data_IF_004751580807
#
_entry.id   IF_004751580807
#
_cell.length_a   1.000
_cell.length_b   1.000
_cell.length_c   1.000
_cell.angle_alpha   90.00
_cell.angle_beta   90.00
_cell.angle_gamma   90.00
#
_symmetry.space_group_name_H-M   'P 1'
#
loop_
_entity.id
_entity.type
_entity.pdbx_description
1 polymer ?
#
# COMPACT_ATOMS: atom_id res chain seq x y z
N UNK A 1 -25.32 -4.80 2.42
CA UNK A 1 -24.56 -4.54 1.86
C UNK A 1 -24.42 -4.63 -0.03
N UNK A 2 -25.56 -5.71 -0.51
CA UNK A 2 -25.46 -5.47 -2.13
C UNK A 2 -26.09 -4.18 -2.28
N UNK A 3 -27.08 -3.43 -1.66
CA UNK A 3 -27.52 -1.76 -2.24
C UNK A 3 -26.42 -0.92 -2.03
N UNK A 4 -25.89 -0.69 -1.24
CA UNK A 4 -24.44 -0.41 -0.91
C UNK A 4 -23.33 -0.53 -1.88
N UNK A 5 -22.77 -1.49 -2.05
CA UNK A 5 -22.35 -1.58 -3.27
C UNK A 5 -22.43 -1.02 -4.31
N UNK A 6 -23.76 -1.31 -5.08
CA UNK A 6 -23.88 -0.82 -6.47
C UNK A 6 -24.47 0.64 -6.22
N UNK A 7 -24.76 1.12 -4.93
CA UNK A 7 -24.79 2.59 -5.13
C UNK A 7 -23.54 3.35 -4.70
N UNK A 8 -22.36 3.19 -4.03
CA UNK A 8 -21.08 3.34 -4.03
C UNK A 8 -20.11 3.20 -5.67
N UNK A 9 -20.42 1.83 -6.40
CA UNK A 9 -20.01 2.12 -7.97
C UNK A 9 -20.64 2.75 -9.20
N UNK A 10 -22.32 2.80 -8.46
CA UNK A 10 -22.50 4.05 -9.30
C UNK A 10 -22.18 5.67 -9.22
N UNK A 11 -21.93 5.63 -8.08
CA UNK A 11 -21.54 7.20 -7.53
C UNK A 11 -19.89 6.73 -7.88
N UNK A 12 -19.08 6.37 -7.81
CA UNK A 12 -17.94 5.61 -8.83
C UNK A 12 -18.11 5.91 -10.12
N UNK A 13 -19.01 6.05 -10.64
CA UNK A 13 -19.26 5.68 -12.14
C UNK A 13 -19.45 6.96 -12.87
N UNK A 14 -20.64 8.37 -11.78
CA UNK A 14 -20.73 9.77 -11.81
C UNK A 14 -19.46 10.11 -11.49
N UNK A 15 -18.55 9.96 -10.51
CA UNK A 15 -17.64 10.32 -10.66
C UNK A 15 -16.53 10.53 -11.85
N UNK A 16 -16.24 9.09 -12.08
CA UNK A 16 -15.76 9.03 -13.65
C UNK A 16 -15.84 9.70 -14.69
N UNK A 17 -17.39 9.53 -15.20
CA UNK A 17 -17.54 10.66 -16.13
C UNK A 17 -17.72 11.78 -15.91
N UNK A 18 -17.71 12.54 -15.36
CA UNK A 18 -18.05 13.36 -14.91
C UNK A 18 -16.29 14.32 -14.52
N UNK A 19 -14.89 13.35 -14.81
CA UNK A 19 -13.73 13.80 -15.22
C UNK A 19 -13.32 12.93 -16.64
N UNK A 20 -14.14 12.48 -17.42
CA UNK A 20 -13.61 12.82 -19.31
C UNK A 20 -14.65 13.47 -19.63
N UNK A 21 -15.71 14.06 -19.45
CA UNK A 21 -16.59 15.06 -20.24
C UNK A 21 -15.98 16.86 -20.25
N UNK A 22 -14.97 16.57 -21.00
CA UNK A 22 -14.38 18.15 -21.17
C UNK A 22 -15.34 18.98 -21.05
N UNK A 23 -16.65 18.96 -21.81
CA UNK A 23 -17.37 20.18 -22.18
C UNK A 23 -18.32 20.59 -20.96
N UNK A 24 -17.81 20.27 -19.62
CA UNK A 24 -18.36 20.14 -18.48
C UNK A 24 -17.94 21.28 -18.02
N UNK A 25 -18.85 22.26 -17.23
CA UNK A 25 -18.26 23.50 -16.84
C UNK A 25 -18.19 23.41 -15.41
N UNK A 26 -16.74 23.90 -15.41
CA UNK A 26 -16.84 24.15 -13.78
C UNK A 26 -17.50 24.02 -12.90
N UNK A 27 -18.76 24.69 -12.33
CA UNK A 27 -20.22 24.93 -11.67
C UNK A 27 -20.67 23.67 -11.93
N UNK A 28 -20.51 22.71 -12.98
CA UNK A 28 -21.39 21.75 -12.63
C UNK A 28 -20.41 20.19 -12.01
N UNK A 29 -19.17 20.72 -12.57
CA UNK A 29 -18.11 19.61 -11.69
C UNK A 29 -17.99 19.71 -10.12
N UNK A 30 -18.17 21.15 -9.72
CA UNK A 30 -18.53 21.60 -8.47
C UNK A 30 -19.79 20.81 -7.57
N UNK A 31 -20.91 20.84 -8.63
CA UNK A 31 -21.97 20.00 -8.05
C UNK A 31 -21.59 18.91 -7.65
N UNK A 32 -20.77 18.12 -8.55
CA UNK A 32 -20.67 16.44 -8.21
C UNK A 32 -19.20 16.38 -7.55
N UNK A 33 -18.80 17.68 -6.48
CA UNK A 33 -17.75 17.31 -5.70
C UNK A 33 -18.09 16.73 -4.76
N UNK A 34 -19.12 16.15 -4.18
CA UNK A 34 -19.58 16.02 -2.40
C UNK A 34 -19.21 14.61 -2.99
N UNK A 35 -18.91 13.87 -4.28
CA UNK A 35 -18.75 12.70 -5.08
C UNK A 35 -17.56 12.05 -3.96
N UNK A 36 -16.82 12.48 -3.83
CA UNK A 36 -15.54 11.87 -3.92
C UNK A 36 -15.11 11.67 -2.54
N UNK A 37 -15.98 12.81 -1.61
CA UNK A 37 -16.02 12.24 -0.03
C UNK A 37 -16.83 11.71 0.54
N UNK A 38 -18.21 11.55 -0.27
CA UNK A 38 -18.96 10.55 0.11
C UNK A 38 -18.23 8.84 0.40
N UNK A 39 -17.90 8.78 -1.35
CA UNK A 39 -17.05 7.39 -1.57
C UNK A 39 -16.06 7.84 -0.29
N UNK A 40 -15.56 7.90 0.10
CA UNK A 40 -14.11 8.52 1.11
C UNK A 40 -15.02 7.92 2.80
N UNK A 41 -16.04 8.70 2.98
CA UNK A 41 -16.73 8.64 4.11
C UNK A 41 -17.15 7.02 4.36
N UNK A 42 -17.36 6.07 3.20
CA UNK A 42 -18.02 4.83 3.30
C UNK A 42 -16.81 3.74 4.15
N UNK A 43 -15.52 3.86 4.29
CA UNK A 43 -14.20 3.50 4.52
C UNK A 43 -14.52 3.68 6.28
N UNK A 44 -15.64 4.77 6.62
CA UNK A 44 -16.15 4.10 8.10
C UNK A 44 -16.84 3.18 8.79
N UNK A 45 -17.46 2.90 7.56
CA UNK A 45 -18.61 1.31 7.86
C UNK A 45 -17.53 0.22 8.59
N UNK A 46 -18.08 -0.20 9.55
CA UNK A 46 -17.47 -1.43 10.42
C UNK A 46 -17.19 -2.52 9.50
N UNK A 47 -18.45 -2.85 8.84
CA UNK A 47 -18.03 -4.12 7.53
C UNK A 47 -16.26 -4.21 7.15
N UNK A 48 -15.48 -5.01 6.54
CA UNK A 48 -14.54 -5.16 6.17
C UNK A 48 -14.87 -5.11 4.33
N UNK A 49 -16.16 -5.56 4.47
CA UNK A 49 -16.86 -5.55 2.51
C UNK A 49 -16.70 -4.32 2.09
N UNK A 50 -17.38 -3.22 2.75
CA UNK A 50 -17.73 -2.00 2.66
C UNK A 50 -15.79 -1.37 2.18
N UNK A 51 -15.34 -1.66 3.43
CA UNK A 51 -13.64 -0.89 3.52
C UNK A 51 -12.83 -1.86 2.20
N UNK A 52 -13.05 -2.77 1.76
CA UNK A 52 -12.74 -3.26 0.68
C UNK A 52 -12.81 -2.38 -0.88
N UNK A 53 -14.55 -2.93 -0.75
CA UNK A 53 -14.81 -2.20 -1.90
C UNK A 53 -14.84 -0.46 -1.92
N UNK A 54 -14.48 0.52 -1.36
CA UNK A 54 -13.86 2.18 -0.82
C UNK A 54 -12.29 1.39 -1.94
N UNK A 55 -11.65 0.60 -0.88
CA UNK A 55 -9.80 0.41 -1.74
C UNK A 55 -10.25 0.16 -2.94
N UNK A 56 -10.91 -0.56 -3.67
CA UNK A 56 -11.31 -0.57 -5.05
C UNK A 56 -11.92 0.48 -5.61
N UNK A 57 -12.42 1.14 -5.27
CA UNK A 57 -13.19 2.28 -5.66
C UNK A 57 -12.34 2.95 -6.24
N UNK A 58 -11.19 3.60 -4.88
CA UNK A 58 -10.16 4.58 -4.69
C UNK A 58 -9.03 4.04 -5.92
N UNK A 59 -8.85 2.94 -5.96
CA UNK A 59 -8.34 2.32 -7.19
C UNK A 59 -8.32 2.43 -8.75
N UNK A 60 -9.69 2.17 -8.75
CA UNK A 60 -9.91 1.90 -9.78
C UNK A 60 -11.27 3.52 -10.74
N UNK A 61 -11.19 4.22 -10.12
CA UNK A 61 -12.02 4.96 -9.97
C UNK A 61 -11.45 6.51 -9.88
N UNK A 62 -11.12 6.84 -8.66
CA UNK A 62 -10.91 7.97 -8.30
C UNK A 62 -9.29 8.40 -8.67
N UNK A 63 -8.54 7.03 -8.06
CA UNK A 63 -6.91 7.50 -8.57
C UNK A 63 -6.38 5.88 -9.22
N UNK A 64 -7.01 5.78 -10.73
CA UNK A 64 -6.93 4.48 -11.27
C UNK A 64 -5.27 4.44 -11.36
N UNK A 65 -5.46 2.86 -11.25
CA UNK A 65 -4.28 2.08 -11.21
C UNK A 65 -2.92 1.90 -12.51
N UNK A 66 -4.52 1.89 -13.65
CA UNK A 66 -3.85 1.73 -14.75
C UNK A 66 -3.58 3.01 -15.58
N UNK A 67 -3.37 4.25 -14.78
CA UNK A 67 -3.19 5.45 -15.18
C UNK A 67 -1.20 5.60 -15.38
N UNK A 68 -0.98 6.18 -15.92
CA UNK A 68 0.77 5.89 -15.75
C UNK A 68 1.06 6.70 -14.62
N UNK A 69 2.09 6.71 -13.87
CA UNK A 69 2.42 7.25 -12.48
C UNK A 69 2.60 8.23 -12.16
N UNK A 70 3.10 9.40 -13.25
CA UNK A 70 2.86 10.75 -12.88
C UNK A 70 1.21 11.21 -13.15
N UNK A 71 0.72 11.05 -13.68
CA UNK A 71 -0.52 11.26 -14.12
C UNK A 71 -1.34 10.59 -12.67
N UNK A 72 -1.33 9.53 -12.47
CA UNK A 72 -1.39 8.54 -11.41
C UNK A 72 -1.31 9.76 -9.97
N UNK A 73 -0.43 10.03 -9.81
CA UNK A 73 0.28 11.37 -9.05
C UNK A 73 -1.06 12.33 -8.62
N UNK A 74 -0.82 12.98 -9.54
CA UNK A 74 -1.23 14.12 -10.17
C UNK A 74 -2.69 14.45 -9.92
N UNK A 75 -3.29 12.91 -10.36
CA UNK A 75 -4.87 12.52 -9.78
C UNK A 75 -4.93 12.46 -7.85
N UNK A 76 -3.50 11.41 -7.51
CA UNK A 76 -3.77 11.49 -6.05
C UNK A 76 -3.66 12.51 -5.63
N UNK A 77 -3.24 13.66 -5.60
CA UNK A 77 -2.32 14.81 -5.25
C UNK A 77 -3.68 15.86 -5.35
N UNK A 78 -4.12 15.88 -6.42
CA UNK A 78 -5.63 16.41 -6.80
C UNK A 78 -6.57 16.35 -5.78
N UNK A 79 -7.13 14.99 -5.78
CA UNK A 79 -7.58 14.10 -5.26
C UNK A 79 -7.70 14.31 -3.39
N UNK A 80 -6.47 14.76 -2.63
CA UNK A 80 -5.94 14.88 -1.71
C UNK A 80 -6.36 16.35 -1.37
N UNK A 81 -6.09 17.17 -2.62
CA UNK A 81 -5.87 19.16 -2.29
C UNK A 81 -7.30 18.80 -2.12
N UNK A 82 -8.75 18.17 -2.79
CA UNK A 82 -9.72 18.67 -2.57
C UNK A 82 -11.22 17.63 -1.56
N UNK A 83 -10.40 17.14 -1.09
CA UNK A 83 -11.40 16.40 0.08
C UNK A 83 -11.71 16.80 1.10
N UNK A 84 -12.68 16.20 2.15
CA UNK A 84 -12.92 17.23 3.21
C UNK A 84 -11.85 16.46 4.26
N UNK A 85 -11.83 16.57 5.64
CA UNK A 85 -10.76 16.73 6.74
C UNK A 85 -10.77 14.79 6.81
N UNK A 86 -12.55 14.33 6.94
CA UNK A 86 -13.25 13.14 7.19
C UNK A 86 -12.65 12.23 6.25
N UNK A 87 -12.72 13.00 4.68
CA UNK A 87 -11.93 11.63 3.45
C UNK A 87 -10.79 11.57 3.64
N UNK A 88 -9.51 13.21 3.70
CA UNK A 88 -7.94 12.87 4.56
C UNK A 88 -7.93 11.85 5.43
N UNK A 89 -8.74 11.93 6.72
CA UNK A 89 -8.15 10.81 7.99
C UNK A 89 -8.50 9.24 7.01
N UNK A 90 -9.78 9.11 6.45
CA UNK A 90 -9.90 8.28 5.32
C UNK A 90 -8.82 7.35 4.43
N UNK A 91 -8.31 8.13 4.11
CA UNK A 91 -7.20 8.16 3.24
C UNK A 91 -5.91 8.14 3.41
N UNK A 92 -5.88 8.20 4.83
CA UNK A 92 -4.82 7.77 5.85
C UNK A 92 -5.00 6.14 6.23
N UNK A 93 -6.10 6.29 6.80
CA UNK A 93 -6.53 4.82 7.58
C UNK A 93 -6.24 3.52 6.50
N UNK A 94 -6.68 4.18 4.71
CA UNK A 94 -6.70 3.08 3.43
C UNK A 94 -5.01 3.23 3.90
N UNK A 95 -4.33 3.58 3.75
CA UNK A 95 -2.68 3.73 3.36
C UNK A 95 -2.35 2.51 4.19
N UNK A 96 -2.75 2.81 5.64
CA UNK A 96 -2.35 2.22 6.65
C UNK A 96 -2.61 0.66 6.89
N UNK A 97 -4.11 0.54 6.69
CA UNK A 97 -4.15 -0.80 6.16
C UNK A 97 -4.17 -1.52 5.53
N UNK A 98 -3.54 -0.88 4.09
CA UNK A 98 -2.65 -1.77 3.48
C UNK A 98 -1.15 -2.56 3.24
N UNK A 99 -0.74 -1.30 3.90
CA UNK A 99 0.26 -1.79 4.73
C UNK A 99 0.84 -2.28 5.48
N UNK A 100 -0.18 -2.33 6.55
CA UNK A 100 0.00 -3.30 8.00
C UNK A 100 -0.67 -4.96 7.46
N UNK A 101 -1.31 -4.91 6.27
CA UNK A 101 -1.76 -6.13 5.67
C UNK A 101 -0.46 -6.21 5.22
N UNK A 102 -0.15 -5.90 4.54
CA UNK A 102 1.20 -6.29 3.36
C UNK A 102 2.52 -6.75 4.05
N UNK A 103 2.55 -5.93 5.25
CA UNK A 103 3.57 -6.45 6.51
C UNK A 103 3.28 -7.71 7.32
N UNK A 104 2.08 -7.97 7.30
CA UNK A 104 1.98 -9.18 7.62
C UNK A 104 2.34 -10.37 6.80
N UNK A 105 2.06 -10.05 5.55
CA UNK A 105 2.18 -10.83 4.70
C UNK A 105 3.70 -11.36 4.64
N UNK A 106 4.10 -10.44 4.34
CA UNK A 106 5.96 -10.23 4.22
C UNK A 106 6.61 -10.99 5.49
N UNK A 107 6.34 -10.99 7.02
CA UNK A 107 6.52 -11.22 7.96
C UNK A 107 6.18 -12.93 7.96
N UNK A 108 4.91 -13.48 7.32
CA UNK A 108 4.40 -14.73 6.64
C UNK A 108 5.47 -15.42 6.04
N UNK A 109 5.94 -14.70 4.92
CA UNK A 109 6.79 -14.92 3.87
C UNK A 109 8.35 -15.65 4.40
N UNK A 110 8.72 -14.44 4.70
CA UNK A 110 10.07 -14.35 6.03
C UNK A 110 10.31 -15.74 6.87
N UNK A 111 9.32 -16.43 7.53
CA UNK A 111 9.41 -17.46 8.70
C UNK A 111 8.88 -18.61 6.92
N UNK A 112 8.54 -18.50 6.29
CA UNK A 112 8.05 -19.70 5.20
C UNK A 112 9.73 -20.01 4.60
N UNK A 113 10.53 -18.91 4.45
CA UNK A 113 12.09 -18.83 3.65
C UNK A 113 12.90 -19.40 5.01
N UNK A 114 12.92 -19.07 5.77
CA UNK A 114 13.41 -19.86 7.32
C UNK A 114 13.28 -21.46 7.70
N UNK A 115 12.23 -22.17 6.35
CA UNK A 115 12.14 -23.24 6.24
C UNK A 115 12.65 -24.32 7.62
N UNK A 116 11.66 -24.11 8.98
CA UNK A 116 11.69 -24.77 10.15
C UNK A 116 10.39 -25.86 9.91
N UNK A 117 10.96 -26.31 11.26
CA UNK A 117 9.78 -27.56 11.14
C UNK A 117 8.93 -28.05 12.62
N UNK A 118 9.50 -27.34 13.22
CA UNK A 118 9.10 -27.39 14.77
C UNK A 118 7.47 -27.07 14.98
N UNK A 119 7.19 -26.98 16.31
CA UNK A 119 5.66 -27.02 16.64
C UNK A 119 5.47 -25.34 16.68
N UNK A 120 7.13 -24.43 17.27
CA UNK A 120 6.72 -23.10 17.38
C UNK A 120 6.68 -22.48 15.90
N UNK A 121 7.74 -23.23 15.23
CA UNK A 121 7.19 -22.86 13.97
C UNK A 121 5.92 -22.68 13.15
N UNK A 122 5.16 -23.80 13.32
CA UNK A 122 3.58 -24.03 12.53
C UNK A 122 3.09 -23.45 13.48
N UNK A 123 2.97 -22.93 14.74
CA UNK A 123 2.57 -21.97 15.67
C UNK A 123 2.81 -20.35 15.02
N UNK A 124 3.56 -20.11 14.75
CA UNK A 124 3.89 -18.52 14.38
C UNK A 124 3.25 -18.71 12.86
N UNK A 125 3.23 -19.61 11.85
CA UNK A 125 2.42 -19.39 10.65
C UNK A 125 1.29 -19.46 10.86
N UNK A 126 1.11 -20.30 11.47
CA UNK A 126 -0.78 -20.25 11.77
C UNK A 126 -1.04 -18.43 12.27
N UNK A 127 -0.37 -18.22 13.39
CA UNK A 127 -1.01 -17.17 13.80
C UNK A 127 -0.96 -16.64 12.26
N UNK A 128 -0.02 -15.77 11.62
CA UNK A 128 -0.05 -15.12 10.68
C UNK A 128 -1.03 -15.57 9.58
N UNK A 129 -0.94 -16.50 9.03
CA UNK A 129 -2.66 -16.92 8.77
C UNK A 129 -4.11 -16.77 9.51
N UNK A 130 -3.88 -16.87 10.64
CA UNK A 130 -5.05 -15.89 11.07
C UNK A 130 -5.27 -14.27 10.95
N UNK A 131 -4.28 -13.86 11.19
CA UNK A 131 -4.07 -12.25 10.80
C UNK A 131 -4.66 -11.92 9.71
N UNK A 132 -3.45 -12.32 8.21
CA UNK A 132 -3.92 -12.44 7.42
C UNK A 132 -5.86 -12.50 7.13
N UNK A 133 -6.00 -13.55 7.54
CA UNK A 133 -7.75 -13.73 7.70
C UNK A 133 -8.75 -13.06 8.15
N UNK A 134 -8.44 -12.55 9.34
CA UNK A 134 -8.96 -11.43 9.98
C UNK A 134 -9.50 -10.25 8.53
N UNK A 135 -8.18 -9.67 7.69
CA UNK A 135 -8.85 -8.92 6.88
C UNK A 135 -8.74 -9.30 5.50
N UNK A 136 -9.90 -10.45 5.38
CA UNK A 136 -10.49 -10.58 4.44
C UNK A 136 -12.04 -11.08 4.70
N UNK A 137 -12.93 -11.00 3.80
CA UNK A 137 -14.07 -11.33 3.74
C UNK A 137 -14.39 -12.69 4.26
N UNK A 138 -15.88 -13.00 5.07
CA UNK A 138 -15.16 -14.22 5.47
C UNK A 138 -14.42 -14.84 6.53
N UNK A 139 -13.94 -14.07 7.51
CA UNK A 139 -12.95 -14.74 8.11
C UNK A 139 -12.47 -16.46 8.22
N UNK A 140 -13.31 -16.71 9.03
CA UNK A 140 -13.05 -18.29 9.05
C UNK A 140 -13.04 -19.23 7.65
N UNK A 141 -13.56 -18.62 7.03
CA UNK A 141 -13.55 -19.46 5.70
C UNK A 141 -12.08 -19.24 4.92
N UNK A 142 -11.63 -18.12 5.04
CA UNK A 142 -10.58 -17.06 4.55
C UNK A 142 -9.34 -17.98 5.10
N UNK A 143 -9.13 -18.29 6.66
CA UNK A 143 -8.28 -19.32 6.91
C UNK A 143 -8.28 -20.13 6.55
N UNK A 144 -9.07 -20.78 6.24
CA UNK A 144 -8.71 -22.17 5.68
C UNK A 144 -7.95 -21.92 4.13
N UNK A 145 -8.82 -21.01 3.19
CA UNK A 145 -8.13 -20.82 2.41
C UNK A 145 -6.60 -20.08 2.66
N UNK A 146 -6.41 -19.56 3.08
CA UNK A 146 -5.04 -18.87 3.55
C UNK A 146 -3.94 -19.57 4.34
N UNK A 147 -4.40 -21.32 4.70
CA UNK A 147 -3.53 -22.54 5.44
C UNK A 147 -2.89 -23.00 4.08
N UNK A 148 -3.98 -23.31 3.04
CA UNK A 148 -3.66 -23.27 1.64
C UNK A 148 -2.89 -23.11 0.74
N UNK A 149 -2.44 -21.68 0.74
CA UNK A 149 -2.07 -20.96 0.35
C UNK A 149 -0.74 -20.64 0.88
N UNK A 150 -0.79 -20.50 1.97
CA UNK A 150 0.43 -20.66 2.92
C UNK A 150 1.28 -22.28 2.30
N UNK A 151 0.64 -23.37 2.68
CA UNK A 151 1.15 -24.32 1.96
C UNK A 151 1.86 -24.53 0.81
N UNK A 152 1.20 -23.81 -0.29
CA UNK A 152 1.12 -23.57 -2.09
C UNK A 152 2.08 -22.52 -1.70
N UNK A 153 3.06 -21.79 -1.36
CA UNK A 153 3.95 -20.95 -1.31
C UNK A 153 5.12 -21.86 -0.83
N UNK A 154 4.97 -22.54 0.89
CA UNK A 154 5.91 -23.54 1.34
C UNK A 154 6.48 -24.60 -0.20
N UNK A 155 5.41 -25.91 -0.80
CA UNK A 155 6.08 -26.37 -2.04
C UNK A 155 6.18 -26.08 -3.08
N UNK A 156 5.68 -24.35 -3.52
CA UNK A 156 6.01 -24.12 -4.87
C UNK A 156 7.25 -23.13 -4.95
N UNK A 157 8.16 -23.57 -5.12
CA UNK A 157 9.45 -22.40 -4.98
C UNK A 157 9.43 -21.25 -6.32
N UNK A 158 8.19 -21.13 -7.36
CA UNK A 158 7.97 -20.22 -8.17
C UNK A 158 6.74 -19.53 -7.88
N UNK A 159 5.65 -19.79 -6.62
CA UNK A 159 4.94 -18.98 -5.99
C UNK A 159 5.88 -17.60 -5.06
N UNK A 160 6.50 -18.47 -4.43
CA UNK A 160 7.50 -18.13 -2.91
C UNK A 160 8.63 -16.65 -3.84
N UNK A 161 9.40 -16.77 -5.27
CA UNK A 161 9.83 -16.37 -5.78
C UNK A 161 9.09 -15.14 -6.05
N UNK A 162 8.07 -15.23 -6.72
CA UNK A 162 7.18 -14.32 -6.95
C UNK A 162 6.71 -12.88 -5.69
N UNK A 163 6.27 -14.29 -5.10
CA UNK A 163 5.61 -13.72 -3.59
C UNK A 163 6.95 -12.83 -2.88
N UNK A 164 7.95 -12.83 -2.92
CA UNK A 164 9.24 -12.56 -2.73
C UNK A 164 9.44 -11.18 -3.33
N UNK A 165 9.43 -10.88 -4.68
CA UNK A 165 9.61 -9.88 -5.76
C UNK A 165 8.36 -9.04 -5.32
N UNK A 166 7.34 -9.40 -4.65
CA UNK A 166 5.65 -8.63 -4.83
C UNK A 166 5.79 -7.80 -3.45
N UNK A 167 6.59 -8.70 -2.66
CA UNK A 167 6.53 -8.28 -1.09
C UNK A 167 8.17 -7.11 -0.98
N UNK A 168 8.79 -6.91 -1.97
CA UNK A 168 10.17 -6.19 -1.74
C UNK A 168 9.65 -4.77 -1.01
N UNK A 169 10.43 -4.04 -1.17
CA UNK A 169 10.54 -2.47 -0.43
C UNK A 169 11.22 -1.81 -2.52
N UNK A 170 11.77 -2.72 -3.06
CA UNK A 170 11.74 -2.14 -4.48
C UNK A 170 10.43 -2.46 -5.32
N UNK A 171 9.77 -2.86 -4.84
CA UNK A 171 8.69 -3.53 -5.78
C UNK A 171 7.83 -2.27 -6.59
N UNK A 172 8.19 -1.56 -7.44
CA UNK A 172 7.51 -1.14 -8.75
C UNK A 172 5.94 -1.50 -9.12
N UNK A 173 5.05 -0.36 -9.07
CA UNK A 173 3.54 -1.06 -9.52
C UNK A 173 3.56 -1.66 -10.36
N UNK A 174 4.10 -1.40 -11.59
CA UNK A 174 4.41 -2.41 -12.77
C UNK A 174 5.15 -3.71 -12.43
N UNK A 175 5.85 -4.14 -11.87
CA UNK A 175 6.32 -5.61 -11.43
C UNK A 175 5.43 -5.94 -10.69
N UNK A 176 4.84 -5.39 -9.78
CA UNK A 176 3.58 -5.82 -8.71
C UNK A 176 2.84 -6.73 -9.79
N UNK A 177 2.30 -6.03 -10.52
CA UNK A 177 1.32 -6.20 -11.34
C UNK A 177 1.66 -7.78 -12.32
N UNK A 178 2.66 -8.07 -12.86
CA UNK A 178 3.47 -9.24 -12.90
C UNK A 178 3.62 -10.30 -12.07
N UNK A 179 3.92 -9.86 -10.91
CA UNK A 179 4.05 -10.88 -10.00
C UNK A 179 2.83 -11.26 -9.39
N UNK A 180 1.77 -10.85 -9.77
CA UNK A 180 0.22 -10.83 -8.90
C UNK A 180 -0.19 -11.70 -10.22
N UNK A 181 -0.02 -11.93 -11.59
CA UNK A 181 -0.43 -12.06 -12.67
C UNK A 181 0.32 -13.80 -12.78
N UNK A 182 1.75 -13.86 -12.34
CA UNK A 182 2.24 -15.09 -12.37
C UNK A 182 1.66 -15.59 -10.98
N UNK A 183 1.50 -15.25 -9.79
CA UNK A 183 1.18 -16.05 -8.46
C UNK A 183 -0.62 -16.94 -8.52
N UNK A 184 -1.07 -15.94 -9.63
CA UNK A 184 -2.90 -16.02 -10.13
C UNK A 184 -2.44 -17.29 -10.94
N UNK A 185 -2.27 -17.64 -11.76
CA UNK A 185 -1.33 -18.27 -12.67
C UNK A 185 -1.45 -19.66 -12.24
N UNK A 186 -0.63 -19.53 -11.13
CA UNK A 186 -0.24 -20.98 -10.24
C UNK A 186 -1.21 -21.36 -9.07
N UNK A 187 -2.25 -20.59 -8.70
CA UNK A 187 -3.96 -20.22 -8.01
C UNK A 187 -4.52 -21.42 -9.02
N UNK A 188 -4.74 -20.95 -10.41
CA UNK A 188 -5.30 -21.59 -11.14
C UNK A 188 -6.29 -20.78 -11.48
N UNK A 189 -7.26 -21.71 -12.12
CA UNK A 189 -9.03 -20.80 -12.24
C UNK A 189 -10.41 -20.67 -11.44
N UNK A 190 -10.72 -19.40 -11.92
CA UNK A 190 -12.19 -19.49 -10.46
C UNK A 190 -13.16 -20.42 -11.21
N UNK A 191 -13.08 -21.67 -11.23
CA UNK A 191 -13.82 -22.88 -11.05
C UNK A 191 -14.52 -23.13 -9.83
N UNK A 192 -15.96 -23.93 -9.24
CA UNK A 192 -16.41 -24.01 -8.62
C UNK A 192 -15.47 -25.31 -7.58
N UNK A 193 -14.61 -25.86 -8.08
CA UNK A 193 -13.47 -26.77 -6.90
C UNK A 193 -12.66 -26.06 -6.39
N UNK A 194 -12.24 -25.00 -6.91
CA UNK A 194 -11.15 -23.47 -6.66
C UNK A 194 -11.91 -22.49 -5.38
N UNK A 195 -12.23 -23.05 -4.74
CA UNK A 195 -12.88 -22.23 -2.94
C UNK A 195 -12.02 -21.46 -2.87
N UNK A 196 -10.36 -21.09 -2.67
CA UNK A 196 -9.51 -20.26 -2.85
C UNK A 196 -9.27 -19.27 -3.41
N UNK A 197 -9.52 -19.26 -4.60
CA UNK A 197 -8.88 -18.44 -5.70
C UNK A 197 -9.47 -17.22 -5.47
N UNK A 198 -10.85 -16.48 -5.28
CA UNK A 198 -10.99 -14.89 -5.03
C UNK A 198 -10.77 -14.73 -3.73
N UNK A 199 -10.24 -15.51 -2.29
CA UNK A 199 -9.68 -15.35 -1.35
C UNK A 199 -8.11 -14.80 -1.56
N UNK A 200 -7.49 -15.66 -2.39
CA UNK A 200 -6.15 -15.46 -2.88
C UNK A 200 -5.94 -14.14 -3.37
N UNK A 201 -7.13 -14.27 -4.61
CA UNK A 201 -7.08 -12.67 -5.45
C UNK A 201 -7.26 -11.50 -4.47
N UNK A 202 -8.71 -11.29 -3.80
CA UNK A 202 -8.48 -10.29 -2.51
C UNK A 202 -6.88 -10.24 -1.69
N UNK A 203 -6.63 -11.07 -1.35
CA UNK A 203 -5.63 -10.77 -0.56
C UNK A 203 -4.34 -10.22 -1.27
N UNK A 204 -4.05 -10.32 -2.51
CA UNK A 204 -3.17 -10.30 -4.22
C UNK A 204 -3.34 -8.44 -4.07
N UNK A 205 -5.04 -8.17 -4.39
CA UNK A 205 -4.85 -7.05 -4.97
C UNK A 205 -4.94 -5.98 -3.80
N UNK A 206 -5.11 -6.33 -2.33
CA UNK A 206 -4.90 -5.35 -1.32
C UNK A 206 -3.26 -5.21 -1.14
N UNK A 207 -2.15 -6.27 -1.06
CA UNK A 207 -1.18 -6.56 -0.48
C UNK A 207 0.23 -5.56 -1.49
N UNK A 208 0.04 -5.91 -2.94
CA UNK A 208 0.04 -5.48 -4.43
C UNK A 208 0.27 -3.52 -3.82
N UNK A 209 1.69 -3.37 -4.67
CA UNK A 209 1.71 -1.62 -4.43
C UNK A 209 0.82 -0.99 -5.95
N UNK A 210 -0.37 -0.65 -5.98
CA UNK A 210 -0.92 -0.35 -7.50
C UNK A 210 -0.45 1.00 -7.78
N UNK A 211 -0.71 1.75 -6.41
CA UNK A 211 -0.76 3.27 -6.32
C UNK A 211 0.60 3.89 -6.07
N UNK A 212 1.45 3.58 -4.59
CA UNK A 212 2.63 3.89 -4.51
C UNK A 212 3.75 3.04 -4.41
N UNK A 213 5.06 3.40 -4.97
CA UNK A 213 6.06 3.29 -5.42
C UNK A 213 7.33 3.85 -5.18
N UNK A 214 8.25 3.85 -5.29
CA UNK A 214 9.43 4.97 -5.42
C UNK A 214 9.35 5.90 -6.64
N UNK A 215 9.10 5.27 -8.02
CA UNK A 215 8.95 5.92 -9.25
C UNK A 215 7.28 7.21 -8.74
N UNK A 216 6.32 6.71 -8.05
CA UNK A 216 5.35 7.24 -7.63
C UNK A 216 5.65 8.76 -6.74
N UNK A 217 6.83 8.34 -5.83
CA UNK A 217 7.02 9.39 -4.74
C UNK A 217 7.83 10.53 -5.39
N UNK A 218 8.52 9.71 -6.72
CA UNK A 218 9.69 10.63 -7.16
C UNK A 218 8.47 11.54 -8.15
N UNK A 219 7.43 11.15 -9.05
CA UNK A 219 6.69 11.78 -9.77
C UNK A 219 6.13 13.21 -8.80
N UNK A 220 5.55 12.54 -7.29
CA UNK A 220 4.80 13.44 -6.11
C UNK A 220 5.62 14.75 -5.54
N UNK A 221 6.84 13.99 -5.48
CA UNK A 221 7.78 15.37 -4.72
C UNK A 221 8.09 15.95 -5.88
N UNK A 222 8.08 16.05 -6.87
CA UNK A 222 8.45 16.96 -8.36
C UNK A 222 7.00 18.06 -8.44
N UNK A 223 6.07 16.99 -8.35
CA UNK A 223 4.46 18.13 -8.30
C UNK A 223 4.91 18.99 -7.18
N UNK A 224 4.68 18.70 -5.89
CA UNK A 224 5.11 19.44 -4.83
C UNK A 224 5.78 20.41 -4.97
N UNK A 225 7.22 19.89 -5.41
CA UNK A 225 7.91 20.92 -5.54
C UNK A 225 7.97 22.25 -6.39
N UNK A 226 6.93 21.98 -7.51
CA UNK A 226 6.35 22.56 -8.45
C UNK A 226 5.26 24.23 -8.02
N UNK A 227 4.55 23.39 -6.77
CA UNK A 227 3.61 24.38 -6.13
C UNK A 227 4.65 24.88 -4.94
N UNK A 228 5.36 24.80 -4.43
CA UNK A 228 6.24 25.31 -3.74
C UNK A 228 7.15 26.63 -4.11
N UNK A 229 7.58 26.43 -5.61
CA UNK A 229 8.11 27.36 -6.25
C UNK A 229 6.93 28.41 -6.65
N UNK A 230 5.60 28.11 -6.82
CA UNK A 230 4.59 28.81 -7.31
C UNK A 230 4.15 28.58 -8.69
N UNK A 231 4.74 27.23 -8.61
CA UNK A 231 4.63 26.79 -10.30
C UNK A 231 4.00 25.16 -10.52
N UNK A 232 3.28 25.15 -12.05
CA UNK A 232 2.88 23.74 -12.10
C UNK A 232 0.86 24.23 -11.76
N UNK A 233 0.18 23.48 -13.10
CA UNK A 233 -0.73 23.42 -13.26
C UNK A 233 -1.70 23.40 -12.06
N UNK A 234 -1.51 22.30 -10.85
CA UNK A 234 -2.41 22.47 -10.11
C UNK A 234 -2.65 23.67 -9.24
N UNK A 235 -1.40 24.62 -9.27
CA UNK A 235 -1.84 25.94 -8.36
C UNK A 235 -2.41 26.45 -8.36
N UNK A 236 -3.12 26.94 -9.98
CA UNK A 236 -3.80 27.78 -11.24
C UNK A 236 -5.50 27.35 -10.03
N UNK A 237 -5.64 26.07 -9.83
CA UNK A 237 -7.11 25.43 -9.65
C UNK A 237 -7.09 25.67 -8.04
N UNK A 238 -6.18 25.17 -7.24
CA UNK A 238 -5.92 24.88 -6.14
C UNK A 238 -5.00 25.80 -5.11
N UNK A 239 -5.55 26.78 -4.43
CA UNK A 239 -4.89 27.71 -3.45
C UNK A 239 -4.01 27.28 -2.73
N UNK A 240 -4.37 25.99 -1.63
CA UNK A 240 -3.99 25.00 -0.68
C UNK A 240 -2.73 24.18 -1.62
N UNK A 241 -2.68 23.92 -2.55
CA UNK A 241 -1.70 22.98 -2.94
C UNK A 241 -0.50 22.91 -2.34
N UNK A 242 0.71 23.54 -2.20
CA UNK A 242 1.70 23.87 -1.42
C UNK A 242 1.41 22.84 0.03
N UNK A 243 0.35 23.26 0.67
CA UNK A 243 0.34 23.30 1.70
C UNK A 243 -0.31 21.51 2.16
N UNK A 244 -1.49 21.19 1.07
CA UNK A 244 -1.96 19.57 0.90
C UNK A 244 -0.63 18.73 0.87
N UNK A 245 0.21 19.28 -0.47
CA UNK A 245 0.77 18.51 -1.05
C UNK A 245 2.18 17.92 0.17
N UNK A 246 2.59 19.32 0.78
CA UNK A 246 4.05 18.87 1.69
C UNK A 246 2.80 17.90 2.84
N UNK A 247 1.35 18.21 3.31
CA UNK A 247 0.83 17.19 3.87
C UNK A 247 0.18 15.46 3.61
N UNK A 248 0.66 15.50 2.34
CA UNK A 248 0.54 13.96 1.46
C UNK A 248 1.69 13.67 1.70
N UNK A 249 3.01 14.45 1.09
CA UNK A 249 4.24 13.78 1.69
C UNK A 249 4.46 13.12 2.94
N UNK A 250 4.36 14.00 3.93
CA UNK A 250 4.32 13.81 5.48
C UNK A 250 3.37 12.26 5.70
N UNK A 251 2.35 12.23 5.37
CA UNK A 251 1.39 10.75 5.05
C UNK A 251 1.99 9.34 4.71
N UNK A 252 2.44 9.93 3.80
CA UNK A 252 3.28 8.60 2.74
C UNK A 252 4.76 8.36 3.45
N UNK A 253 5.26 9.77 3.82
CA UNK A 253 6.69 9.10 4.03
C UNK A 253 6.69 8.31 5.57
N UNK A 254 5.54 8.33 6.50
CA UNK A 254 5.22 7.43 7.54
C UNK A 254 4.81 6.26 7.46
N UNK A 255 3.82 6.30 6.27
CA UNK A 255 3.58 4.97 5.83
C UNK A 255 4.35 4.23 5.11
N UNK A 256 4.91 4.59 3.38
CA UNK A 256 5.98 3.76 2.76
C UNK A 256 7.48 5.06 2.91
N UNK A 257 7.63 4.68 4.01
CA UNK A 257 9.23 5.53 4.33
C UNK A 257 10.38 4.66 2.95
N UNK A 258 10.15 3.38 2.77
CA UNK A 258 10.96 2.81 1.98
C UNK A 258 11.39 3.11 0.35
N UNK A 259 10.13 4.10 0.07
CA UNK A 259 9.67 4.13 -1.68
C UNK A 259 10.33 6.28 -1.42
N UNK A 260 10.85 6.70 -0.44
CA UNK A 260 11.40 8.08 -0.38
C UNK A 260 13.24 7.42 -0.21
N UNK A 261 13.60 6.69 -0.71
CA UNK A 261 14.86 6.52 -0.55
C UNK A 261 15.89 6.38 -2.22
N UNK A 262 15.54 7.65 -2.76
CA UNK A 262 15.84 7.75 -3.66
C UNK A 262 16.90 9.25 -3.93
N UNK A 263 17.59 9.13 -4.49
CA UNK A 263 18.67 10.31 -4.28
C UNK A 263 17.85 11.72 -5.02
N UNK A 264 16.74 11.26 -6.02
CA UNK A 264 16.26 12.63 -6.17
C UNK A 264 15.25 13.11 -5.73
N UNK A 265 14.92 12.26 -4.69
CA UNK A 265 13.84 12.85 -4.18
C UNK A 265 14.57 13.69 -2.63
N UNK A 266 15.17 13.13 -2.26
CA UNK A 266 16.36 13.98 -1.43
C UNK A 266 17.05 14.97 -1.88
N UNK A 267 17.27 14.81 -3.01
CA UNK A 267 17.72 16.60 -3.69
C UNK A 267 16.54 17.45 -3.70
N UNK A 268 15.12 16.86 -3.87
CA UNK A 268 13.90 17.68 -3.61
C UNK A 268 13.61 17.93 -2.53
N UNK A 269 13.91 17.34 -1.50
CA UNK A 269 13.41 17.59 -0.45
C UNK A 269 14.79 18.39 0.34
N UNK A 270 15.81 18.42 -0.11
CA UNK A 270 17.23 19.54 0.21
C UNK A 270 16.85 21.21 -0.12
N UNK A 271 15.81 21.11 -1.21
CA UNK A 271 15.32 22.50 -1.80
C UNK A 271 14.55 23.15 -0.84
N UNK A 272 13.26 22.11 -0.42
CA UNK A 272 12.29 22.59 0.58
C UNK A 272 12.72 22.85 2.18
N UNK A 273 14.25 22.14 2.64
CA UNK A 273 14.87 22.79 3.47
C UNK A 273 15.66 24.53 3.55
N UNK A 274 15.37 24.89 1.78
CA UNK A 274 15.87 26.23 1.91
C UNK A 274 15.38 27.09 1.71
N UNK A 275 14.01 26.70 1.87
CA UNK A 275 12.54 27.58 1.83
C UNK A 275 12.92 28.53 2.64
N UNK A 276 11.74 29.89 2.19
CA UNK A 276 11.66 30.76 3.89
C UNK A 276 9.80 30.74 4.31
N UNK A 277 8.94 29.80 3.25
CA UNK A 277 7.85 29.36 3.99
C UNK A 277 7.78 28.50 5.28
N UNK A 278 8.02 29.42 6.52
CA UNK A 278 7.62 28.63 7.65
C UNK A 278 6.64 26.75 7.35
N UNK A 279 6.16 27.40 6.94
CA UNK A 279 4.94 26.32 6.46
C UNK A 279 5.81 24.76 5.94
N UNK A 280 6.37 25.48 4.91
CA UNK A 280 7.08 24.56 3.72
C UNK A 280 8.48 23.70 4.71
N UNK A 281 8.86 24.77 6.24
CA UNK A 281 9.90 24.55 6.56
C UNK A 281 9.67 23.36 7.72
N UNK A 282 8.64 23.21 8.30
CA UNK A 282 8.11 22.57 9.77
C UNK A 282 7.56 21.49 8.76
N UNK A 283 6.74 21.25 7.67
CA UNK A 283 6.58 20.52 6.88
C UNK A 283 7.70 19.25 6.26
N UNK A 284 8.33 20.04 5.68
CA UNK A 284 10.11 19.32 5.16
C UNK A 284 10.72 18.76 6.81
N UNK A 285 10.87 19.56 7.74
CA UNK A 285 11.58 18.90 8.96
C UNK A 285 11.08 17.47 9.35
N UNK A 286 9.81 17.41 9.63
CA UNK A 286 8.41 16.22 9.72
C UNK A 286 9.01 15.22 8.86
N UNK A 287 8.90 15.74 7.53
CA UNK A 287 9.25 14.66 6.30
C UNK A 287 10.50 13.82 6.93
N UNK A 288 11.46 14.90 7.12
CA UNK A 288 13.03 14.40 7.45
C UNK A 288 12.94 13.50 8.73
N UNK A 289 12.55 14.01 9.51
CA UNK A 289 12.26 12.77 10.78
C UNK A 289 11.43 11.93 10.69
N UNK A 290 10.98 11.33 10.03
CA UNK A 290 10.14 10.66 9.61
C UNK A 290 11.05 9.03 9.07
N UNK A 291 11.44 9.52 8.40
CA UNK A 291 12.60 8.87 7.50
C UNK A 291 13.67 8.15 8.25
N UNK A 292 14.00 9.58 8.89
CA UNK A 292 15.05 8.94 9.92
C UNK A 292 14.99 7.96 10.70
N UNK A 293 13.68 8.54 11.65
CA UNK A 293 13.06 7.33 12.07
C UNK A 293 13.27 6.27 11.57
N UNK A 294 12.72 5.66 10.42
CA UNK A 294 12.08 5.02 9.49
C UNK A 294 13.36 4.31 9.10
N UNK A 295 14.68 4.70 8.86
CA UNK A 295 16.08 4.36 8.89
C UNK A 295 16.66 3.48 9.87
N UNK A 296 16.70 4.24 11.09
CA UNK A 296 17.10 3.87 12.53
C UNK A 296 16.83 2.70 12.77
N UNK A 297 14.64 2.44 12.95
CA UNK A 297 14.18 1.06 13.23
C UNK A 297 14.77 0.01 12.41
N UNK A 298 14.64 0.70 10.67
CA UNK A 298 15.72 -0.95 10.41
C UNK A 298 17.26 -1.22 10.45
N UNK A 299 18.31 -0.33 10.62
CA UNK A 299 19.44 -0.76 11.33
C UNK A 299 19.37 -1.22 12.39
N UNK A 300 18.22 -0.89 13.31
CA UNK A 300 18.29 -1.80 14.74
C UNK A 300 17.83 -3.14 14.53
N UNK A 301 16.87 -3.60 13.57
CA UNK A 301 16.24 -4.93 13.27
C UNK A 301 17.34 -5.72 12.56
N UNK A 302 17.81 -5.26 11.23
CA UNK A 302 19.37 -6.16 11.17
C UNK A 302 20.19 -6.23 11.52
N UNK A 303 20.47 -5.19 12.80
CA UNK A 303 22.07 -5.61 13.89
C UNK A 303 21.22 -6.51 14.84
N UNK A 304 19.47 -6.50 15.56
CA UNK A 304 19.11 -7.88 15.93
C UNK A 304 19.40 -9.45 15.21
N UNK A 305 19.03 -9.05 13.80
CA UNK A 305 18.76 -10.37 12.93
C UNK A 305 20.18 -10.63 12.89
N UNK A 306 21.59 -9.72 13.11
CA UNK A 306 22.99 -10.59 12.82
C UNK A 306 23.51 -11.41 14.02
N UNK A 307 22.97 -10.65 15.40
CA UNK A 307 23.01 -11.53 16.90
C UNK A 307 22.60 -12.55 16.87
N UNK A 308 21.30 -12.81 16.36
CA UNK A 308 20.81 -14.31 16.47
C UNK A 308 21.28 -15.07 15.26
N UNK A 309 22.14 -14.62 14.19
CA UNK A 309 22.58 -15.56 13.45
C UNK A 309 24.44 -16.01 13.94
N UNK A 310 24.49 -15.19 14.66
CA UNK A 310 26.36 -15.31 15.54
C UNK A 310 25.99 -16.58 16.97
N UNK A 311 25.12 -16.61 17.27
CA UNK A 311 24.82 -17.18 18.15
C UNK A 311 24.62 -18.30 18.09
N UNK A 312 24.10 -19.46 16.87
CA UNK A 312 23.68 -20.08 16.53
C UNK A 312 24.61 -21.35 15.62
N UNK A 313 25.72 -20.98 15.66
CA UNK A 313 27.12 -21.59 14.87
C UNK A 313 28.05 -21.65 15.99
N UNK A 314 28.00 -21.95 16.90
CA UNK A 314 28.84 -22.25 18.29
C UNK A 314 27.76 -23.21 19.33
N UNK A 315 27.32 -24.58 18.47
CA UNK A 315 26.66 -25.57 19.28
C UNK A 315 27.77 -26.96 18.70
N UNK A 316 28.81 -27.28 20.14
CA UNK A 316 29.59 -28.22 19.47
C UNK A 316 28.78 -29.71 19.26
N UNK A 317 29.14 -30.39 17.95
CA UNK A 317 28.63 -31.72 18.02
C UNK A 317 28.99 -32.77 19.02
N UNK A 318 28.21 -33.15 19.70
CA UNK A 318 28.90 -34.10 21.18
C UNK A 318 28.50 -35.62 19.89
N UNK A 319 29.51 -35.94 19.89
CA UNK A 319 29.58 -36.94 18.57
C UNK A 319 29.22 -38.25 19.83
N UNK A 320 28.16 -39.12 19.20
CA UNK A 320 28.04 -40.61 19.56
C UNK A 320 29.07 -41.40 20.21
N UNK A 321 29.26 -41.46 21.69
CA UNK A 321 30.04 -42.92 22.00
C UNK A 321 29.52 -43.95 21.59
N UNK A 322 29.57 -44.78 21.61
CA UNK A 322 28.77 -46.39 21.67
C UNK A 322 29.06 -47.05 22.73
N UNK A 323 28.93 -47.75 23.32
CA UNK A 323 28.90 -48.94 24.15
C UNK A 323 27.38 -49.31 24.99
#
# INVERSE_FOLDING_TARGET
FKIRKEALLGLGLIYKLSCQIETLRKSEVERLAWIRDKILHAYYQNTLDDKILVERVLNTVLVPYSLEPSQRMLRLYTLYACVDDHSVKALQEVFRAQMGLRNTARAMLDLIQKNGDSDEYTTQITSKVIQLSRNLPDPVKAQEHMRRFSKMIQDDGRVRTQLTKLLSTDCTCKRAEECVKEIMKKVGNPVPSNVMYNTVKVLLERIAPVMIDSIAIQDLVTFVSQAVKGSGDICDDIPEATENGMKLLLLLSSVYPSCFQKEEVYRHLSVFVKDEDDVVLVSVSAVSLELVFALVSRLHAANISQHWTEDTEDLPHHSHVST
#
